data_IF_613622800392
#
_entry.id   IF_613622800392
#
_cell.length_a   1.000
_cell.length_b   1.000
_cell.length_c   1.000
_cell.angle_alpha   90.00
_cell.angle_beta   90.00
_cell.angle_gamma   90.00
#
_symmetry.space_group_name_H-M   'P 1'
#
loop_
_entity.id
_entity.type
_entity.pdbx_description
1 polymer ?
#
# COMPACT_ATOMS: atom_id res chain seq x y z
N UNK A 1 -29.08 19.05 -26.28
CA UNK A 1 -28.37 18.73 -25.37
C UNK A 1 -27.90 18.06 -25.24
N UNK A 2 -26.90 17.12 -25.27
CA UNK A 2 -26.15 15.90 -24.58
C UNK A 2 -26.01 16.44 -22.64
N UNK A 3 -27.10 15.48 -22.05
CA UNK A 3 -26.60 15.16 -20.71
C UNK A 3 -24.98 14.62 -20.39
N UNK A 4 -24.12 15.47 -20.41
CA UNK A 4 -23.10 15.02 -19.98
C UNK A 4 -22.83 14.46 -18.68
N UNK A 5 -23.12 13.21 -18.11
CA UNK A 5 -23.22 12.75 -17.23
C UNK A 5 -21.49 12.63 -17.03
N UNK A 6 -21.08 13.91 -15.72
CA UNK A 6 -19.77 13.64 -15.25
C UNK A 6 -19.64 12.38 -14.36
N UNK A 7 -19.80 11.23 -14.80
CA UNK A 7 -19.83 9.90 -13.80
C UNK A 7 -18.11 10.49 -12.65
N UNK A 8 -18.77 10.63 -11.70
CA UNK A 8 -18.14 10.90 -10.15
C UNK A 8 -16.79 10.20 -10.28
N UNK A 9 -15.92 9.84 -10.18
CA UNK A 9 -15.07 8.94 -9.84
C UNK A 9 -14.52 9.68 -8.28
N UNK A 10 -15.10 8.02 -7.92
CA UNK A 10 -14.05 7.81 -6.43
C UNK A 10 -12.97 8.21 -6.14
N UNK A 11 -12.05 8.89 -5.59
CA UNK A 11 -11.12 9.93 -4.82
C UNK A 11 -10.16 8.24 -4.64
N UNK A 12 -8.72 8.10 -5.14
CA UNK A 12 -8.03 7.18 -4.49
C UNK A 12 -7.39 7.88 -3.87
N UNK A 13 -6.67 6.91 -2.44
CA UNK A 13 -5.86 7.42 -1.48
C UNK A 13 -5.05 6.33 -1.55
N UNK A 14 -3.95 6.74 -2.33
CA UNK A 14 -2.46 5.86 -1.99
C UNK A 14 -1.75 6.22 -1.36
N UNK A 15 -1.61 5.31 -0.27
CA UNK A 15 -0.37 5.36 0.92
C UNK A 15 0.55 4.73 0.88
N UNK A 16 1.57 5.30 0.56
CA UNK A 16 3.40 4.63 0.16
C UNK A 16 3.53 5.26 1.93
N UNK A 17 3.63 3.87 2.80
CA UNK A 17 5.40 4.30 3.84
C UNK A 17 6.43 4.07 3.55
N UNK A 18 7.25 5.42 3.83
CA UNK A 18 8.70 5.37 2.86
C UNK A 18 10.06 5.86 3.82
N UNK A 19 10.99 5.57 3.85
CA UNK A 19 11.77 6.09 4.69
C UNK A 19 13.47 6.07 3.95
N UNK A 20 13.91 7.23 4.38
CA UNK A 20 15.50 7.63 3.98
C UNK A 20 16.49 6.36 3.66
N UNK A 21 16.92 6.31 2.85
CA UNK A 21 17.51 5.42 1.94
C UNK A 21 18.35 5.16 0.27
N UNK A 22 19.05 4.24 0.20
CA UNK A 22 19.84 4.61 -1.01
C UNK A 22 18.69 4.59 -2.40
N UNK A 23 17.77 3.40 -1.97
CA UNK A 23 16.75 3.22 -3.69
C UNK A 23 15.82 4.04 -3.28
N UNK A 24 15.63 5.24 -2.49
CA UNK A 24 14.41 5.80 -1.81
C UNK A 24 13.78 6.85 -2.89
N UNK A 25 14.26 7.13 -3.23
CA UNK A 25 13.90 8.75 -5.15
C UNK A 25 13.23 7.45 -6.26
N UNK A 26 14.29 6.40 -6.44
CA UNK A 26 13.95 5.57 -7.41
C UNK A 26 12.71 5.02 -7.15
N UNK A 27 12.43 4.16 -6.22
CA UNK A 27 11.09 3.83 -5.83
C UNK A 27 9.95 4.79 -5.84
N UNK A 28 10.09 6.09 -5.32
CA UNK A 28 9.30 6.89 -5.48
C UNK A 28 8.93 7.85 -6.74
N UNK A 29 10.24 7.69 -7.55
CA UNK A 29 9.52 8.02 -8.84
C UNK A 29 9.26 7.17 -9.65
N UNK A 30 9.48 5.40 -9.78
CA UNK A 30 8.65 4.62 -10.60
C UNK A 30 7.24 4.46 -10.08
N UNK A 31 6.84 4.80 -8.98
CA UNK A 31 5.67 4.61 -8.23
C UNK A 31 5.04 5.68 -8.50
N UNK A 32 5.38 6.85 -8.41
CA UNK A 32 4.96 8.58 -9.04
C UNK A 32 4.49 8.06 -10.84
N UNK A 33 5.69 7.35 -11.40
CA UNK A 33 5.78 7.12 -12.49
C UNK A 33 4.00 7.16 -13.12
N UNK A 34 3.71 5.44 -12.39
CA UNK A 34 2.56 4.56 -12.43
C UNK A 34 1.19 5.56 -12.06
N UNK A 35 1.21 6.43 -11.03
CA UNK A 35 0.22 7.29 -10.37
C UNK A 35 0.06 8.08 -11.52
N UNK A 36 0.97 8.98 -11.80
CA UNK A 36 0.79 9.50 -12.91
C UNK A 36 -0.23 9.36 -14.38
N UNK A 37 -0.28 7.81 -14.38
CA UNK A 37 -0.87 7.35 -15.72
C UNK A 37 -2.33 7.06 -15.06
N UNK A 38 -2.51 7.17 -14.07
CA UNK A 38 -4.05 6.82 -13.38
C UNK A 38 -4.63 8.15 -13.49
N UNK A 39 -5.76 8.11 -13.97
CA UNK A 39 -6.53 9.28 -13.66
C UNK A 39 -7.57 10.10 -12.81
N UNK A 40 -7.73 11.07 -12.61
CA UNK A 40 -7.79 12.06 -11.62
C UNK A 40 -9.45 11.38 -10.84
N UNK A 41 -9.88 11.67 -10.12
CA UNK A 41 -8.83 12.20 -8.55
C UNK A 41 -8.39 11.24 -7.66
N UNK A 42 -6.87 11.38 -7.63
CA UNK A 42 -5.92 10.58 -7.00
C UNK A 42 -5.01 11.46 -6.16
N UNK A 43 -5.24 11.00 -4.81
CA UNK A 43 -4.60 11.83 -3.32
C UNK A 43 -3.02 10.25 -2.73
N UNK A 44 -2.17 11.07 -3.34
CA UNK A 44 -0.70 10.16 -2.92
C UNK A 44 -0.83 10.71 -1.17
N UNK A 45 -0.35 9.38 -0.54
CA UNK A 45 -0.44 9.91 0.77
C UNK A 45 1.17 9.29 1.52
N UNK A 46 1.77 9.87 1.63
CA UNK A 46 3.14 9.81 1.71
C UNK A 46 4.18 9.59 3.02
N UNK A 47 4.29 8.76 3.70
CA UNK A 47 4.34 8.89 5.48
C UNK A 47 5.71 8.26 5.70
N UNK A 48 6.50 9.57 6.16
CA UNK A 48 8.02 9.39 6.74
C UNK A 48 7.61 8.68 8.40
N UNK A 49 9.03 8.67 8.90
CA UNK A 49 9.04 8.59 10.57
C UNK A 49 9.94 9.74 10.73
N UNK A 50 9.52 10.42 11.90
CA UNK A 50 10.47 11.82 12.80
C UNK A 50 10.25 13.21 11.81
N UNK A 51 10.57 13.04 10.73
CA UNK A 51 10.63 14.21 10.11
C UNK A 51 10.35 14.41 8.73
N UNK A 52 9.83 15.35 8.18
CA UNK A 52 9.90 15.76 6.62
C UNK A 52 11.49 15.87 5.97
N UNK A 53 12.07 15.02 5.68
CA UNK A 53 13.20 14.91 5.19
C UNK A 53 13.23 15.69 3.55
N UNK A 54 14.40 16.48 3.45
CA UNK A 54 14.34 17.78 2.47
C UNK A 54 14.70 16.86 1.33
N UNK A 55 14.90 15.71 1.65
CA UNK A 55 15.50 14.58 0.17
C UNK A 55 13.86 14.06 -0.27
N UNK A 56 13.10 13.84 0.73
CA UNK A 56 12.01 13.36 -0.09
C UNK A 56 10.79 14.38 -0.34
N UNK A 57 11.15 15.17 0.34
CA UNK A 57 10.18 16.34 -0.08
C UNK A 57 10.89 17.40 -1.55
N UNK A 58 12.00 17.06 -1.84
CA UNK A 58 12.56 17.25 -3.13
C UNK A 58 12.12 16.36 -4.36
N UNK A 59 12.09 15.11 -4.00
CA UNK A 59 11.76 14.11 -4.94
C UNK A 59 9.69 14.07 -5.07
N UNK A 60 9.38 14.49 -3.79
CA UNK A 60 7.62 14.47 -4.05
C UNK A 60 7.35 15.91 -5.02
N UNK A 61 8.34 16.76 -4.79
CA UNK A 61 8.07 18.38 -5.25
C UNK A 61 7.77 17.99 -7.26
N UNK A 62 8.63 17.38 -7.15
CA UNK A 62 9.51 17.09 -9.00
C UNK A 62 8.32 15.79 -9.83
N UNK A 63 7.66 15.20 -8.69
CA UNK A 63 6.32 13.99 -9.59
C UNK A 63 5.78 14.15 -10.08
N UNK A 64 5.20 15.66 -9.84
CA UNK A 64 3.47 16.23 -10.38
C UNK A 64 2.47 15.48 -10.38
N UNK A 65 2.70 14.69 -9.10
CA UNK A 65 1.10 13.74 -8.50
C UNK A 65 1.06 14.71 -7.05
N UNK A 66 -0.42 14.74 -7.29
CA UNK A 66 -0.72 15.48 -6.14
C UNK A 66 -1.15 14.41 -4.61
N UNK A 67 0.20 15.04 -3.86
CA UNK A 67 0.81 14.51 -2.31
C UNK A 67 0.17 15.27 -1.31
N UNK A 68 0.33 14.29 -0.61
CA UNK A 68 0.24 14.85 1.06
C UNK A 68 1.58 14.07 1.71
N UNK A 69 2.69 15.04 2.16
CA UNK A 69 3.81 14.70 3.28
C UNK A 69 3.18 14.36 4.41
N UNK A 70 3.71 13.08 5.13
CA UNK A 70 2.80 13.03 6.60
C UNK A 70 4.15 12.56 7.46
N UNK A 71 4.06 12.66 8.75
CA UNK A 71 4.95 12.16 9.45
C UNK A 71 4.10 11.74 10.37
N UNK A 72 5.07 10.13 10.92
CA UNK A 72 4.61 9.51 12.34
C UNK A 72 6.06 9.95 13.09
N UNK A 73 5.40 10.58 14.34
CA UNK A 73 6.35 10.95 15.14
C UNK A 73 6.36 9.85 16.36
N UNK A 74 6.56 9.20 16.18
CA UNK A 74 6.93 7.70 17.39
C UNK A 74 8.25 7.74 17.43
N UNK A 75 8.73 7.73 18.69
CA UNK A 75 10.12 7.71 19.14
C UNK A 75 10.60 6.14 18.50
N UNK A 76 11.67 6.44 17.90
CA UNK A 76 12.62 5.50 17.11
C UNK A 76 12.41 4.14 18.05
N UNK A 77 12.62 4.48 19.35
CA UNK A 77 13.31 3.44 20.25
C UNK A 77 12.29 2.15 20.53
N UNK A 78 10.90 2.90 20.52
CA UNK A 78 10.12 1.87 20.57
C UNK A 78 9.30 0.83 19.87
N UNK A 79 10.15 1.14 18.87
CA UNK A 79 9.11 1.08 17.34
C UNK A 79 9.67 -0.17 16.82
N UNK A 80 9.23 -1.41 17.25
CA UNK A 80 9.65 -3.35 16.70
C UNK A 80 9.16 -2.95 15.36
N UNK A 81 8.08 -2.34 14.65
CA UNK A 81 7.76 -2.40 13.44
C UNK A 81 7.34 -1.10 13.14
N UNK A 82 8.34 -0.51 12.26
CA UNK A 82 8.30 1.09 12.21
C UNK A 82 7.29 0.81 10.59
N UNK A 83 7.30 -0.05 10.02
CA UNK A 83 6.25 0.22 8.54
C UNK A 83 4.67 0.14 9.45
N UNK A 84 3.91 -0.41 10.13
CA UNK A 84 3.23 -0.39 10.53
C UNK A 84 2.35 0.87 11.54
N UNK A 85 3.42 1.66 11.97
CA UNK A 85 3.49 2.64 12.50
C UNK A 85 3.57 4.13 11.67
N UNK A 86 3.68 3.84 10.32
CA UNK A 86 3.69 4.43 9.33
C UNK A 86 2.69 4.64 8.85
N UNK A 87 1.90 3.23 8.79
CA UNK A 87 0.60 3.24 8.17
C UNK A 87 -1.03 3.92 8.75
N UNK A 88 -0.75 3.24 9.83
CA UNK A 88 -1.16 3.78 11.30
C UNK A 88 -1.30 5.83 11.07
N UNK A 89 -0.10 6.48 11.59
CA UNK A 89 -0.38 7.70 11.01
C UNK A 89 -0.72 7.98 9.72
N UNK A 90 -1.03 7.49 8.59
CA UNK A 90 -1.55 8.31 7.69
C UNK A 90 -3.13 7.14 7.72
N UNK A 91 -3.23 5.77 8.53
CA UNK A 91 -4.72 6.18 8.73
C UNK A 91 -5.69 6.98 9.72
N UNK A 92 -4.97 7.35 10.86
CA UNK A 92 -5.53 8.53 11.35
C UNK A 92 -5.48 10.06 10.58
N UNK A 93 -4.31 10.12 9.89
CA UNK A 93 -4.40 11.58 9.03
C UNK A 93 -5.61 11.11 8.16
N UNK A 94 -6.18 10.36 7.42
CA UNK A 94 -7.22 10.26 6.70
C UNK A 94 -8.52 10.40 7.51
N UNK A 95 -8.33 9.88 8.61
CA UNK A 95 -9.67 9.77 9.66
C UNK A 95 -10.02 11.55 10.29
N UNK A 96 -8.69 12.02 10.65
CA UNK A 96 -9.02 13.53 10.86
C UNK A 96 -9.41 14.52 10.34
N UNK A 97 -8.79 13.92 9.11
CA UNK A 97 -9.47 15.06 7.97
C UNK A 97 -10.76 14.42 7.31
N UNK A 98 -11.20 13.78 7.29
CA UNK A 98 -12.55 13.10 6.95
C UNK A 98 -12.09 12.96 5.00
N UNK A 99 -11.01 12.13 4.91
CA UNK A 99 -10.82 12.32 3.52
C UNK A 99 -11.40 10.84 2.93
N UNK A 100 -12.39 11.51 2.10
CA UNK A 100 -13.60 10.59 1.00
C UNK A 100 -13.06 10.02 -0.17
N UNK A 101 -12.53 8.61 0.03
CA UNK A 101 -12.32 7.91 -1.29
C UNK A 101 -11.73 6.08 -1.02
N UNK A 102 -11.23 5.45 -1.59
CA UNK A 102 -10.33 4.40 -1.49
C UNK A 102 -9.55 4.16 -1.29
N UNK A 103 -9.04 3.69 0.10
CA UNK A 103 -7.79 3.64 0.59
C UNK A 103 -6.83 2.46 -0.04
N UNK A 104 -5.68 2.60 -0.45
CA UNK A 104 -4.88 1.36 -0.85
C UNK A 104 -3.53 1.44 -0.23
N UNK A 105 -2.74 0.59 0.19
CA UNK A 105 -1.89 0.65 0.62
C UNK A 105 -0.72 -0.29 -0.03
N UNK A 106 -0.04 0.92 -1.18
CA UNK A 106 1.14 0.62 -1.92
C UNK A 106 2.39 1.15 -1.58
N UNK A 107 3.27 -0.19 -1.25
CA UNK A 107 5.37 0.19 -0.79
C UNK A 107 5.34 0.33 -2.11
N UNK A 108 6.56 1.38 -1.89
CA UNK A 108 6.98 1.68 -3.54
C UNK A 108 7.97 0.90 -4.14
N UNK A 109 8.62 -0.75 -3.45
CA UNK A 109 9.63 -1.32 -3.86
C UNK A 109 8.79 -2.62 -5.11
N UNK A 110 7.01 -2.35 -4.88
CA UNK A 110 6.02 -3.27 -5.38
C UNK A 110 6.26 -2.82 -6.77
N UNK A 111 5.85 -3.61 -7.48
CA UNK A 111 5.37 -3.06 -9.18
C UNK A 111 3.42 -3.47 -9.64
N UNK A 112 3.28 -2.16 -10.09
CA UNK A 112 1.82 -2.01 -9.84
C UNK A 112 1.42 -2.04 -11.61
N UNK A 113 0.00 -2.60 -11.83
CA UNK A 113 -0.69 -2.05 -13.16
C UNK A 113 -1.33 -0.91 -12.51
N UNK A 114 -1.61 -0.52 -13.93
CA UNK A 114 -2.70 0.88 -14.22
C UNK A 114 -4.00 0.39 -13.75
N UNK A 115 -4.33 -0.72 -14.59
CA UNK A 115 -5.57 -1.40 -14.61
C UNK A 115 -6.34 -1.92 -13.08
N UNK A 116 -5.12 -1.83 -12.19
CA UNK A 116 -5.49 -1.99 -10.47
C UNK A 116 -6.45 -0.63 -10.10
N UNK A 117 -6.07 0.52 -10.73
CA UNK A 117 -6.77 1.69 -9.96
C UNK A 117 -7.43 2.07 -10.59
N UNK A 118 -8.18 2.02 -11.96
CA UNK A 118 -9.23 1.64 -12.33
C UNK A 118 -10.52 0.80 -11.54
N UNK A 119 -10.13 -0.33 -11.62
CA UNK A 119 -11.09 -1.23 -10.71
C UNK A 119 -10.91 -0.94 -9.32
N UNK A 120 -10.02 -0.41 -8.47
CA UNK A 120 -9.99 -0.21 -6.91
C UNK A 120 -11.58 1.28 -6.95
N UNK A 121 -11.79 2.05 -7.84
CA UNK A 121 -12.64 2.77 -7.83
C UNK A 121 -13.94 2.35 -7.99
N UNK A 122 -14.29 0.84 -8.13
CA UNK A 122 -15.09 0.32 -8.17
C UNK A 122 -15.88 -0.49 -6.89
N UNK A 123 -14.68 -0.24 -5.81
CA UNK A 123 -15.13 -1.14 -4.36
C UNK A 123 -16.15 -0.06 -3.76
N UNK A 124 -17.36 -0.83 -3.38
CA UNK A 124 -18.03 -0.48 -2.31
C UNK A 124 -17.86 -0.10 -0.76
N UNK A 125 -17.58 -1.10 -0.24
CA UNK A 125 -16.38 -1.25 1.27
C UNK A 125 -15.33 -1.65 1.26
N UNK A 126 -15.40 -3.31 0.32
CA UNK A 126 -13.58 -3.65 0.96
C UNK A 126 -13.44 -4.64 -0.50
N UNK A 127 -11.96 -4.01 -1.35
CA UNK A 127 -11.71 -4.89 -2.58
C UNK A 127 -10.60 -5.90 -1.87
N UNK A 128 -10.37 -6.93 -2.70
CA UNK A 128 -9.61 -7.80 -2.68
C UNK A 128 -8.62 -8.41 -4.14
N UNK A 129 -7.95 -8.51 -4.20
CA UNK A 129 -7.28 -9.43 -5.44
C UNK A 129 -6.08 -10.10 -5.04
N UNK A 130 -5.29 -11.33 -5.99
CA UNK A 130 -4.31 -11.95 -6.09
C UNK A 130 -3.09 -10.52 -6.54
N UNK A 131 -2.36 -11.22 -5.99
CA UNK A 131 -0.94 -10.58 -5.58
C UNK A 131 -0.23 -12.37 -5.78
N UNK A 132 0.66 -11.85 -6.55
CA UNK A 132 1.89 -12.33 -7.00
C UNK A 132 3.27 -11.78 -6.02
N UNK A 133 4.04 -12.90 -5.20
CA UNK A 133 4.94 -12.61 -4.63
C UNK A 133 6.35 -12.90 -5.27
N UNK A 134 7.52 -12.56 -5.84
CA UNK A 134 8.64 -12.64 -5.99
C UNK A 134 9.40 -12.90 -4.85
N UNK A 135 10.24 -14.11 -4.57
CA UNK A 135 10.89 -14.49 -3.88
C UNK A 135 12.30 -14.65 -4.64
N UNK A 136 13.34 -14.06 -4.56
CA UNK A 136 14.59 -14.30 -4.71
C UNK A 136 15.69 -15.13 -4.54
N UNK A 137 15.21 -15.72 -3.20
CA UNK A 137 15.86 -17.37 -2.83
C UNK A 137 15.23 -18.23 -3.84
N UNK A 138 14.42 -18.31 -4.13
CA UNK A 138 13.62 -19.49 -4.95
C UNK A 138 13.32 -19.25 -6.34
N UNK A 139 13.57 -18.48 -6.81
CA UNK A 139 13.81 -18.27 -8.23
C UNK A 139 12.29 -18.61 -8.72
N UNK A 140 11.17 -18.07 -7.74
CA UNK A 140 9.58 -18.64 -7.42
C UNK A 140 8.81 -18.02 -7.44
N UNK A 141 7.98 -17.68 -8.29
CA UNK A 141 6.60 -16.67 -7.94
C UNK A 141 5.86 -17.15 -7.24
N UNK A 142 4.76 -17.17 -6.64
CA UNK A 142 3.93 -17.36 -5.59
C UNK A 142 2.50 -16.65 -5.96
N UNK A 143 1.52 -17.02 -6.21
CA UNK A 143 0.45 -16.37 -6.20
C UNK A 143 -0.41 -16.56 -4.65
N UNK A 144 -0.88 -14.99 -3.67
CA UNK A 144 -1.97 -15.70 -2.86
C UNK A 144 -2.90 -14.30 -2.86
N UNK A 145 -4.26 -14.61 -2.98
CA UNK A 145 -5.49 -13.81 -2.61
C UNK A 145 -6.73 -14.79 -2.92
N UNK A 146 -7.29 -13.92 -2.93
CA UNK A 146 -8.86 -14.65 -3.21
C UNK A 146 -9.40 -15.84 -4.33
N UNK A 147 -10.35 -16.92 -4.05
CA UNK A 147 -10.48 -17.52 -5.28
C UNK A 147 -12.46 -16.79 -4.87
N UNK A 148 -12.98 -16.85 -6.62
CA UNK A 148 -13.60 -15.87 -7.29
C UNK A 148 -14.82 -16.29 -8.10
N UNK A 149 -15.92 -16.08 -7.58
CA UNK A 149 -16.95 -16.20 -8.68
C UNK A 149 -18.14 -14.85 -8.95
N UNK A 150 -17.12 -14.86 -9.91
CA UNK A 150 -18.03 -13.16 -10.64
C UNK A 150 -17.00 -12.49 -9.07
N UNK A 151 -17.53 -11.50 -8.72
CA UNK A 151 -16.94 -10.38 -8.18
C UNK A 151 -17.13 -11.34 -6.23
N UNK A 152 -17.72 -12.30 -6.04
CA UNK A 152 -18.08 -12.92 -4.95
C UNK A 152 -16.73 -14.35 -4.08
N UNK A 153 -16.45 -13.38 -3.44
CA UNK A 153 -15.09 -14.39 -3.24
C UNK A 153 -15.57 -15.66 -2.15
N UNK A 154 -15.16 -16.68 -3.08
CA UNK A 154 -15.56 -18.12 -2.57
C UNK A 154 -14.35 -19.25 -1.61
N UNK A 155 -13.30 -18.38 -1.62
CA UNK A 155 -11.76 -19.31 -1.19
C UNK A 155 -10.75 -18.41 -1.40
N UNK A 156 -9.60 -19.08 -0.78
CA UNK A 156 -8.50 -18.30 -0.57
C UNK A 156 -7.31 -19.20 -1.21
N UNK A 157 -6.64 -18.63 -2.22
CA UNK A 157 -5.52 -19.60 -2.71
C UNK A 157 -4.62 -19.00 -1.73
N UNK A 158 -3.53 -19.77 -0.98
CA UNK A 158 -2.50 -19.87 0.18
C UNK A 158 -1.28 -20.71 -0.09
N UNK A 159 -0.33 -19.66 0.28
CA UNK A 159 1.02 -20.40 0.55
C UNK A 159 1.30 -21.24 1.86
N UNK A 160 1.03 -22.78 1.48
CA UNK A 160 0.32 -23.72 2.59
C UNK A 160 1.93 -23.93 2.62
N UNK A 161 3.31 -23.60 2.33
CA UNK A 161 4.42 -23.68 3.40
C UNK A 161 4.86 -23.29 4.62
N UNK A 162 3.85 -21.80 4.79
CA UNK A 162 3.78 -21.36 6.03
C UNK A 162 2.80 -22.08 6.70
N UNK A 163 3.56 -22.22 8.38
CA UNK A 163 3.10 -22.72 9.69
C UNK A 163 1.56 -22.19 10.09
N UNK A 164 1.49 -20.63 9.70
CA UNK A 164 0.45 -19.60 10.21
C UNK A 164 -0.52 -19.91 9.16
N UNK A 165 0.08 -20.11 7.64
CA UNK A 165 -1.11 -19.93 6.60
C UNK A 165 -2.71 -20.52 6.55
N UNK A 166 -2.61 -21.26 7.88
CA UNK A 166 -3.97 -22.37 7.70
C UNK A 166 -4.89 -21.77 8.91
N UNK A 167 -3.90 -20.57 9.64
CA UNK A 167 -4.62 -20.19 10.60
C UNK A 167 -5.21 -18.95 10.75
N UNK A 168 -5.22 -18.16 9.75
CA UNK A 168 -5.43 -16.81 9.94
C UNK A 168 -7.02 -17.18 9.06
N UNK A 169 -8.03 -15.86 9.53
CA UNK A 169 -9.19 -15.76 8.69
C UNK A 169 -9.57 -15.26 7.38
N UNK A 170 -8.17 -14.30 7.20
CA UNK A 170 -8.55 -13.95 5.70
C UNK A 170 -6.90 -14.02 5.72
N UNK A 171 -6.90 -14.12 3.81
CA UNK A 171 -5.81 -14.58 3.12
C UNK A 171 -5.16 -13.37 2.80
N UNK A 172 -5.26 -11.87 2.44
CA UNK A 172 -4.82 -11.39 1.81
C UNK A 172 -3.34 -10.48 1.98
N UNK A 173 -2.32 -10.09 1.41
CA UNK A 173 -1.47 -9.44 1.68
C UNK A 173 -1.83 -7.95 1.81
N UNK A 174 -0.94 -6.97 2.16
CA UNK A 174 -1.18 -5.44 2.49
C UNK A 174 -1.08 -5.12 0.68
N UNK A 175 -1.00 -5.79 0.01
CA UNK A 175 -1.01 -4.94 -0.79
C UNK A 175 -2.20 -6.02 -1.88
N UNK A 176 -2.91 -6.56 -1.47
CA UNK A 176 -3.99 -7.30 -2.23
C UNK A 176 -5.19 -6.77 -1.99
N UNK A 177 -5.35 -5.85 -1.33
CA UNK A 177 -6.83 -4.84 -0.67
C UNK A 177 -6.96 -3.60 -0.62
N UNK A 178 -8.06 -3.03 -1.17
CA UNK A 178 -8.52 -1.59 -0.78
C UNK A 178 -9.78 -1.89 -0.15
N UNK A 179 -9.99 -0.47 0.67
CA UNK A 179 -11.05 -0.28 1.55
C UNK A 179 -11.47 1.10 1.24
N UNK A 180 -12.95 1.23 1.50
CA UNK A 180 -13.53 2.77 1.34
C UNK A 180 -13.43 3.30 2.72
N UNK A 181 -12.87 4.60 2.73
CA UNK A 181 -11.77 5.66 3.77
C UNK A 181 -13.11 5.83 5.04
N UNK A 182 -14.51 5.88 4.59
CA UNK A 182 -15.65 6.51 5.77
C UNK A 182 -15.65 5.41 6.55
N UNK A 183 -15.01 4.41 6.54
CA UNK A 183 -14.78 3.34 7.98
C UNK A 183 -14.53 3.42 8.56
N UNK A 184 -13.30 4.87 8.28
CA UNK A 184 -12.48 4.80 9.41
C UNK A 184 -13.18 6.36 10.33
N UNK A 185 -14.24 6.85 9.89
CA UNK A 185 -14.36 8.18 10.65
C UNK A 185 -16.28 8.31 10.22
N UNK A 186 -16.66 8.27 10.08
CA UNK A 186 -18.42 7.42 9.61
C UNK A 186 -18.54 6.01 10.25
N UNK A 187 -18.36 5.81 11.50
CA UNK A 187 -18.67 4.29 11.92
C UNK A 187 -20.09 4.27 12.24
N UNK A 188 -21.30 4.98 11.95
CA UNK A 188 -22.47 4.80 12.04
C UNK A 188 -22.89 4.11 10.97
N UNK A 189 -22.08 4.41 9.31
CA UNK A 189 -22.78 4.32 8.07
C UNK A 189 -22.13 2.58 8.04
N UNK A 190 -21.49 2.46 8.77
CA UNK A 190 -21.18 0.66 8.87
C UNK A 190 -21.38 -0.27 10.35
N UNK A 191 -22.01 0.59 10.98
CA UNK A 191 -22.70 -0.77 12.09
C UNK A 191 -21.84 -1.49 12.94
N UNK A 192 -20.45 -0.34 12.95
CA UNK A 192 -19.33 -0.57 13.52
C UNK A 192 -19.79 -1.06 15.15
N UNK A 193 -19.11 -2.47 15.74
CA UNK A 193 -19.74 -2.54 16.77
C UNK A 193 -18.86 -1.70 17.87
N UNK A 194 -17.18 -1.35 17.51
CA UNK A 194 -16.20 -0.68 18.09
C UNK A 194 -15.87 1.02 18.06
N UNK A 195 -16.02 1.56 19.15
CA UNK A 195 -15.87 3.19 18.39
C UNK A 195 -14.28 2.96 18.64
N UNK A 196 -13.25 1.97 18.71
CA UNK A 196 -12.26 1.61 18.71
C UNK A 196 -11.20 2.18 17.30
N UNK A 197 -10.20 3.50 16.94
CA UNK A 197 -9.82 3.44 15.72
C UNK A 197 -9.07 2.46 15.15
N UNK A 198 -9.57 2.15 13.95
CA UNK A 198 -9.51 1.21 13.30
C UNK A 198 -7.31 1.67 12.76
N UNK A 199 -6.52 0.38 13.29
CA UNK A 199 -5.33 0.55 13.17
C UNK A 199 -4.20 -1.02 13.11
N UNK A 200 -3.84 -1.12 12.68
CA UNK A 200 -2.98 -2.34 12.72
C UNK A 200 -1.80 -2.62 14.01
N UNK A 201 -2.23 -4.00 14.63
CA UNK A 201 -1.73 -3.97 15.36
C UNK A 201 0.21 -4.20 14.92
N UNK A 202 0.69 -3.77 16.49
CA UNK A 202 2.10 -4.36 16.45
C UNK A 202 2.75 -5.27 17.34
N UNK A 203 1.61 -5.90 17.92
CA UNK A 203 2.59 -6.40 19.00
C UNK A 203 1.72 -8.00 18.41
N UNK A 204 1.02 -8.59 17.44
CA UNK A 204 0.91 -9.27 16.89
C UNK A 204 2.03 -10.66 16.36
N UNK A 205 2.11 -11.99 16.39
CA UNK A 205 2.57 -12.93 16.02
C UNK A 205 2.54 -12.75 14.45
N UNK A 206 3.43 -12.47 13.46
CA UNK A 206 3.96 -13.17 12.02
C UNK A 206 3.12 -13.19 11.49
N UNK A 207 2.16 -12.97 9.97
CA UNK A 207 1.35 -13.03 9.60
C UNK A 207 -0.02 -12.90 9.69
N UNK A 208 -0.06 -12.60 11.26
CA UNK A 208 -1.71 -12.02 11.93
C UNK A 208 -2.10 -10.89 11.64
N UNK A 209 -0.90 -9.90 11.79
CA UNK A 209 -1.19 -8.41 11.55
C UNK A 209 -2.27 -7.53 10.68
N UNK A 210 -1.82 -8.52 9.14
CA UNK A 210 -2.94 -8.51 7.99
C UNK A 210 -4.28 -8.33 8.52
N UNK A 211 -4.70 -9.82 8.86
CA UNK A 211 -5.77 -10.55 9.43
C UNK A 211 -6.52 -9.61 10.60
N UNK A 212 -5.81 -9.56 10.98
CA UNK A 212 -6.22 -8.41 12.20
C UNK A 212 -6.97 -7.39 11.81
N UNK A 213 -6.33 -6.76 11.22
CA UNK A 213 -6.64 -5.29 10.52
C UNK A 213 -8.20 -5.30 9.71
N UNK A 214 -8.08 -6.62 8.52
CA UNK A 214 -9.07 -6.88 8.09
C UNK A 214 -10.36 -7.01 8.51
N UNK A 215 -10.25 -7.71 9.73
CA UNK A 215 -11.61 -8.27 10.67
C UNK A 215 -11.92 -7.18 11.63
N UNK A 216 -11.16 -6.01 11.50
CA UNK A 216 -11.72 -4.50 11.80
C UNK A 216 -12.20 -4.04 10.91
N UNK A 217 -12.45 -4.40 9.28
CA UNK A 217 -13.07 -3.68 8.58
C UNK A 217 -14.56 -4.22 8.32
N UNK A 218 -14.10 -5.15 8.09
CA UNK A 218 -14.86 -6.37 7.34
C UNK A 218 -15.38 -7.94 8.19
N UNK A 219 -16.90 -8.05 9.12
CA UNK A 219 -17.04 -9.63 9.53
C UNK A 219 -17.22 -10.68 8.58
N UNK A 220 -16.98 -10.63 7.40
CA UNK A 220 -16.75 -11.42 6.70
C UNK A 220 -16.48 -11.33 5.17
N UNK A 221 -16.50 -12.88 4.43
CA UNK A 221 -16.13 -12.39 2.62
C UNK A 221 -17.51 -11.96 2.24
N UNK A 222 -18.64 -12.06 2.64
CA UNK A 222 -19.76 -11.60 2.10
C UNK A 222 -19.89 -9.71 1.77
N UNK A 223 -18.92 -9.03 3.11
CA UNK A 223 -18.70 -7.80 2.67
C UNK A 223 -17.08 -7.03 2.08
N UNK A 224 -16.66 -7.90 1.10
CA UNK A 224 -15.64 -8.29 0.13
C UNK A 224 -16.20 -8.59 -1.14
N UNK A 225 -15.51 -8.07 -2.11
CA UNK A 225 -15.58 -7.64 -3.51
C UNK A 225 -13.89 -8.26 -3.90
N UNK A 226 -14.50 -9.23 -5.02
CA UNK A 226 -13.02 -9.88 -5.99
C UNK A 226 -12.77 -9.25 -6.92
N UNK A 227 -11.74 -8.73 -7.45
CA UNK A 227 -11.14 -7.88 -8.65
C UNK A 227 -9.79 -8.20 -8.94
N UNK A 228 -10.28 -8.16 -10.59
CA UNK A 228 -11.19 -7.95 -11.43
C UNK A 228 -12.15 -9.10 -11.03
N UNK A 229 -13.10 -9.12 -11.65
CA UNK A 229 -14.69 -10.23 -11.27
C UNK A 229 -13.37 -11.46 -12.10
N UNK A 230 -14.14 -12.25 -11.09
CA UNK A 230 -12.95 -13.60 -11.25
C UNK A 230 -11.89 -13.85 -10.94
N UNK A 231 -11.33 -13.07 -10.37
CA UNK A 231 -9.88 -12.93 -9.93
C UNK A 231 -8.95 -13.28 -10.34
N UNK A 232 -8.92 -12.67 -11.78
CA UNK A 232 -8.30 -13.82 -12.85
C UNK A 232 -7.83 -13.48 -13.42
N UNK A 233 -7.00 -12.09 -12.68
CA UNK A 233 -5.69 -11.68 -13.05
C UNK A 233 -4.66 -11.12 -11.92
N UNK A 234 -3.00 -11.07 -11.98
CA UNK A 234 -1.97 -10.86 -10.99
C UNK A 234 -1.88 -8.94 -11.63
N UNK A 235 -2.47 -8.17 -10.62
CA UNK A 235 -2.22 -6.87 -10.99
C UNK A 235 -1.68 -6.38 -10.06
N UNK A 236 -0.52 -6.98 -9.26
CA UNK A 236 0.16 -6.48 -8.22
C UNK A 236 1.48 -7.34 -8.02
N UNK A 237 2.32 -7.13 -7.75
CA UNK A 237 3.68 -7.92 -7.75
C UNK A 237 4.35 -7.27 -6.61
N UNK A 238 4.39 -8.54 -5.53
CA UNK A 238 5.20 -8.21 -4.13
C UNK A 238 6.81 -8.12 -4.33
N UNK A 239 7.58 -7.42 -4.42
CA UNK A 239 9.13 -7.50 -4.38
C UNK A 239 9.59 -7.67 -3.16
N UNK A 240 10.40 -8.88 -3.07
CA UNK A 240 11.15 -9.07 -1.07
C UNK A 240 12.17 -9.01 -1.89
N UNK A 241 13.06 -7.66 -1.56
CA UNK A 241 14.48 -7.17 -1.52
C UNK A 241 14.71 -7.87 -0.38
N UNK A 242 16.07 -8.45 -0.23
CA UNK A 242 16.82 -8.60 0.90
C UNK A 242 17.41 -7.24 0.92
N UNK A 243 17.18 -6.99 2.43
CA UNK A 243 18.02 -5.74 2.90
C UNK A 243 19.65 -5.69 2.71
N UNK A 244 19.60 -5.01 1.36
CA UNK A 244 20.58 -4.50 0.73
C UNK A 244 21.02 -3.01 1.17
N UNK A 245 21.65 -3.08 2.61
CA UNK A 245 22.04 -2.23 3.52
C UNK A 245 23.89 -1.31 2.62
N UNK A 246 23.49 -1.26 1.40
CA UNK A 246 24.34 -0.33 0.43
C UNK A 246 24.72 1.16 1.30
N UNK A 247 25.89 1.67 2.04
CA UNK A 247 25.57 2.66 2.81
C UNK A 247 26.34 3.45 1.52
N UNK A 248 26.29 3.43 0.39
CA UNK A 248 26.50 4.51 -0.38
C UNK A 248 25.20 5.21 -0.85
N UNK A 249 24.96 6.33 -0.90
CA UNK A 249 24.01 6.94 -1.09
C UNK A 249 24.62 8.74 -1.24
N UNK A 250 24.10 9.39 -1.90
CA UNK A 250 24.40 10.91 -1.79
C UNK A 250 23.77 11.76 -1.17
N UNK A 251 23.86 12.00 0.02
CA UNK A 251 23.49 13.40 0.63
C UNK A 251 22.58 14.31 -0.35
N UNK A 252 21.35 15.00 -0.59
CA UNK A 252 20.31 15.94 -1.88
C UNK A 252 21.07 15.37 -3.31
N UNK A 253 21.22 13.83 -3.47
CA UNK A 253 21.34 13.95 -4.64
C UNK A 253 23.21 14.88 -5.18
N UNK A 254 23.71 14.92 -4.82
CA UNK A 254 24.86 15.67 -4.80
C UNK A 254 26.19 14.59 -4.50
N UNK A 255 26.46 14.23 -5.63
CA UNK A 255 27.73 13.44 -5.94
C UNK A 255 28.70 14.49 -5.38
N UNK A 256 29.49 14.69 -4.59
CA UNK A 256 30.78 15.72 -4.24
C UNK A 256 31.81 14.80 -3.81
N UNK A 257 32.32 13.32 -3.55
CA UNK A 257 33.88 13.06 -3.57
C UNK A 257 33.54 11.46 -3.94
N UNK A 258 32.85 10.86 -4.77
CA UNK A 258 32.91 9.04 -4.99
C UNK A 258 33.00 8.71 -6.37
N UNK A 259 34.04 9.33 -7.36
CA UNK A 259 34.70 8.90 -8.21
C UNK A 259 35.85 8.91 -8.07
N UNK A 260 36.58 8.08 -7.67
CA UNK A 260 38.01 7.96 -6.94
C UNK A 260 38.27 6.75 -7.62
N UNK A 261 37.79 6.07 -8.12
CA UNK A 261 38.05 4.67 -9.08
C UNK A 261 37.83 5.12 -10.75
N UNK A 262 39.11 5.57 -11.38
CA UNK A 262 38.39 6.48 -12.43
C UNK A 262 39.11 4.99 -13.41
N UNK A 263 38.66 4.08 -13.72
CA UNK A 263 39.38 2.81 -14.37
C UNK A 263 40.15 3.82 -16.02
N UNK A 264 41.12 3.21 -16.28
CA UNK A 264 41.90 3.59 -17.54
C UNK A 264 40.90 3.01 -18.66
N UNK A 265 40.93 4.33 -19.43
CA UNK A 265 40.12 4.19 -20.95
C UNK A 265 41.12 3.33 -21.55
N UNK A 266 41.07 2.00 -21.68
CA UNK A 266 41.78 0.92 -22.93
C UNK A 266 41.05 1.53 -25.17
#
# INVERSE_FOLDING_TARGET
>A
MENIFVEVKSTLIVVTPTQTGPFQAYYLNRLAGTLRLVPPPLLWVVVEMNAQSPETADVLRKTGVMYRHVVCDKNLTDVKDRRIHRRNAALSHIAAHRLDGIVYFADAENIYSVDLFEDMRKIRRFGAWVVGKVSERRNRAMLEGPVCNGTQIVGWHIDRSKRWARARRFHVGMSGFAFNSTILWDPKRWHRPTLEPIRQLDNLKEGFQVTAFVEQIVEDESQMEGLPPGCSRVMVWEIRQGNSHSSLYPKSWLMKNNLDNIGRLS
#
